data_IF_593664864547
#
_entry.id   IF_593664864547
#
_cell.length_a   1.000
_cell.length_b   1.000
_cell.length_c   1.000
_cell.angle_alpha   90.00
_cell.angle_beta   90.00
_cell.angle_gamma   90.00
#
_symmetry.space_group_name_H-M   'P 1'
#
loop_
_entity.id
_entity.type
_entity.pdbx_description
1 polymer ?
#
# COMPACT_ATOMS: atom_id res chain seq x y z
N UNK A 1 -18.34 3.82 -25.01
CA UNK A 1 -19.55 4.12 -24.28
C UNK A 1 -18.84 5.52 -23.42
N UNK A 2 -17.03 5.14 -23.08
CA UNK A 2 -16.98 5.85 -21.98
C UNK A 2 -16.09 7.52 -22.32
N UNK A 3 -16.10 7.41 -24.08
CA UNK A 3 -15.22 8.53 -24.08
C UNK A 3 -15.76 10.13 -24.10
N UNK A 4 -17.29 9.64 -23.83
CA UNK A 4 -18.21 11.53 -23.84
C UNK A 4 -18.50 11.74 -22.19
N UNK A 5 -17.99 11.49 -21.21
CA UNK A 5 -17.66 11.87 -19.86
C UNK A 5 -16.88 12.80 -19.27
N UNK A 6 -17.07 13.94 -18.64
CA UNK A 6 -16.28 14.85 -18.30
C UNK A 6 -14.96 13.87 -17.33
N UNK A 7 -13.78 14.37 -16.86
CA UNK A 7 -13.06 14.45 -16.48
C UNK A 7 -13.30 13.98 -14.75
N UNK A 8 -13.88 14.65 -13.98
CA UNK A 8 -15.00 14.41 -12.96
C UNK A 8 -15.51 13.15 -13.20
N UNK A 9 -16.69 12.92 -13.88
CA UNK A 9 -17.54 12.34 -14.16
C UNK A 9 -16.64 10.56 -14.23
N UNK A 10 -15.36 10.65 -14.99
CA UNK A 10 -14.85 9.44 -15.22
C UNK A 10 -14.01 9.20 -14.02
N UNK A 11 -13.53 10.19 -13.04
CA UNK A 11 -12.73 9.81 -11.78
C UNK A 11 -13.98 9.27 -10.87
N UNK A 12 -15.22 9.65 -11.07
CA UNK A 12 -16.09 9.49 -9.64
C UNK A 12 -16.60 7.54 -10.28
N UNK A 13 -16.81 7.35 -11.58
CA UNK A 13 -17.32 6.43 -12.07
C UNK A 13 -15.98 5.16 -11.60
N UNK A 14 -14.72 5.71 -11.96
CA UNK A 14 -13.54 4.33 -11.55
C UNK A 14 -13.58 4.25 -9.98
N UNK A 15 -13.97 5.34 -9.23
CA UNK A 15 -13.53 5.05 -7.97
C UNK A 15 -14.74 4.18 -7.07
N UNK A 16 -16.35 4.80 -7.69
CA UNK A 16 -17.45 3.78 -7.58
C UNK A 16 -16.69 2.32 -7.94
N UNK A 17 -16.75 1.94 -9.41
CA UNK A 17 -16.55 0.33 -9.64
C UNK A 17 -14.95 0.20 -9.08
N UNK A 18 -14.03 0.81 -8.05
CA UNK A 18 -13.27 -0.04 -7.55
C UNK A 18 -13.52 -0.59 -6.90
N UNK A 19 -14.48 0.45 -5.90
CA UNK A 19 -15.18 0.19 -4.22
C UNK A 19 -16.42 -1.38 -4.81
N UNK A 20 -16.73 -0.90 -5.70
CA UNK A 20 -17.63 -2.23 -5.98
C UNK A 20 -16.64 -3.72 -6.26
N UNK A 21 -15.62 -3.47 -6.75
CA UNK A 21 -14.81 -4.52 -7.47
C UNK A 21 -14.45 -5.01 -5.46
N UNK A 22 -13.86 -4.52 -4.65
CA UNK A 22 -12.87 -4.26 -3.88
C UNK A 22 -14.22 -5.07 -2.65
N UNK A 23 -15.59 -4.72 -2.90
CA UNK A 23 -16.63 -5.46 -2.21
C UNK A 23 -16.95 -6.32 -2.57
N UNK A 24 -16.92 -6.47 -3.73
CA UNK A 24 -17.68 -7.67 -4.03
C UNK A 24 -16.49 -8.96 -4.55
N UNK A 25 -15.39 -8.76 -4.04
CA UNK A 25 -14.13 -9.61 -4.18
C UNK A 25 -13.78 -10.11 -2.51
N UNK A 26 -14.16 -9.11 -2.21
CA UNK A 26 -13.81 -9.21 -0.30
C UNK A 26 -15.28 -10.35 0.31
N UNK A 27 -16.43 -9.88 -0.90
CA UNK A 27 -17.72 -10.73 -0.63
C UNK A 27 -17.76 -12.33 -0.74
N UNK A 28 -16.62 -12.51 -1.71
CA UNK A 28 -16.53 -14.02 -2.42
C UNK A 28 -15.59 -14.92 -1.58
N UNK A 29 -14.62 -14.10 -0.31
CA UNK A 29 -14.07 -14.36 0.24
C UNK A 29 -13.27 -16.01 -0.13
N UNK A 30 -13.21 -15.77 -1.16
CA UNK A 30 -12.33 -17.14 -2.11
C UNK A 30 -10.84 -16.98 -2.22
N UNK A 31 -9.80 -17.52 -1.70
CA UNK A 31 -8.28 -17.60 -1.19
C UNK A 31 -7.95 -17.30 -2.98
N UNK A 32 -8.11 -18.18 -3.80
CA UNK A 32 -7.86 -17.95 -5.27
C UNK A 32 -7.96 -16.66 -5.88
N UNK A 33 -9.10 -15.97 -5.52
CA UNK A 33 -9.72 -14.75 -6.05
C UNK A 33 -8.89 -13.46 -5.32
N UNK A 34 -8.89 -14.01 -4.09
CA UNK A 34 -7.78 -12.94 -3.59
C UNK A 34 -6.64 -12.73 -3.91
N UNK A 35 -5.85 -13.81 -4.08
CA UNK A 35 -4.39 -14.00 -4.57
C UNK A 35 -4.35 -13.71 -6.16
N UNK A 36 -5.53 -14.04 -6.77
CA UNK A 36 -5.26 -12.73 -8.70
C UNK A 36 -5.13 -11.96 -7.94
N UNK A 37 -6.43 -11.53 -7.54
CA UNK A 37 -6.74 -9.74 -7.44
C UNK A 37 -5.02 -9.19 -6.62
N UNK A 38 -4.72 -9.46 -5.81
CA UNK A 38 -3.47 -8.54 -4.89
C UNK A 38 -2.11 -9.03 -6.24
N UNK A 39 -2.03 -10.52 -6.79
CA UNK A 39 -1.31 -10.55 -8.03
C UNK A 39 -1.10 -9.58 -8.75
N UNK A 40 -2.59 -9.07 -9.53
CA UNK A 40 -2.61 -7.73 -10.45
C UNK A 40 -2.13 -6.77 -9.47
N UNK A 41 -2.55 -6.57 -8.21
CA UNK A 41 -1.60 -4.99 -7.78
C UNK A 41 0.05 -5.09 -7.88
N UNK A 42 -0.18 -6.22 -7.57
CA UNK A 42 1.47 -7.02 -7.23
C UNK A 42 2.26 -6.43 -8.58
N UNK A 43 1.96 -7.43 -9.67
CA UNK A 43 2.55 -6.75 -10.66
C UNK A 43 3.17 -5.03 -11.06
N UNK A 44 1.98 -4.27 -11.38
CA UNK A 44 1.88 -3.18 -11.00
C UNK A 44 2.42 -2.29 -10.23
N UNK A 45 2.70 -2.43 -9.11
CA UNK A 45 3.13 -2.17 -8.16
C UNK A 45 4.66 -1.90 -8.35
N UNK A 46 4.60 -3.85 -8.46
CA UNK A 46 6.33 -3.93 -8.83
C UNK A 46 6.96 -2.79 -9.94
N UNK A 47 6.23 -3.06 -11.09
CA UNK A 47 6.72 -2.36 -12.72
C UNK A 47 6.82 -0.27 -12.33
N UNK A 48 5.95 0.17 -11.13
CA UNK A 48 5.66 1.25 -11.12
C UNK A 48 7.10 1.44 -10.45
N UNK A 49 7.30 0.65 -9.46
CA UNK A 49 8.45 0.74 -8.75
C UNK A 49 9.74 0.27 -9.25
N UNK A 50 10.00 -0.26 -10.22
CA UNK A 50 10.98 -0.16 -11.02
C UNK A 50 10.98 0.78 -11.94
N UNK A 51 10.17 1.53 -12.31
CA UNK A 51 10.48 2.75 -12.96
C UNK A 51 10.49 3.91 -11.99
N UNK A 52 10.07 4.02 -10.83
CA UNK A 52 10.63 5.14 -9.75
C UNK A 52 11.65 4.87 -9.37
N UNK A 53 12.42 4.01 -9.23
CA UNK A 53 14.18 3.44 -8.93
C UNK A 53 15.03 3.92 -9.96
N UNK A 54 14.08 3.88 -11.51
CA UNK A 54 14.99 4.32 -12.84
C UNK A 54 15.82 2.83 -13.01
N UNK A 55 15.07 1.63 -12.43
CA UNK A 55 15.87 0.04 -12.70
C UNK A 55 15.29 -0.06 -14.02
N UNK A 56 16.20 -1.01 -14.39
CA UNK A 56 15.42 -1.88 -15.77
C UNK A 56 16.48 -3.22 -15.76
N UNK A 57 16.02 -4.19 -15.14
CA UNK A 57 16.25 -5.79 -15.25
C UNK A 57 14.71 -6.13 -15.38
N UNK A 58 15.53 -7.21 -16.61
CA UNK A 58 14.55 -8.39 -16.62
C UNK A 58 14.03 -9.61 -15.75
N UNK A 59 15.40 -9.66 -15.06
CA UNK A 59 15.63 -10.86 -13.90
C UNK A 59 14.67 -10.58 -13.03
N UNK A 60 14.94 -9.23 -13.09
CA UNK A 60 13.73 -8.62 -11.74
C UNK A 60 12.28 -8.75 -11.61
N UNK A 61 11.62 -8.99 -12.78
CA UNK A 61 9.99 -9.55 -13.01
C UNK A 61 10.10 -11.01 -12.92
N UNK A 62 10.92 -11.20 -13.34
CA UNK A 62 11.25 -12.87 -13.41
C UNK A 62 11.44 -13.36 -11.72
N UNK A 63 11.49 -13.24 -10.98
CA UNK A 63 11.87 -13.23 -9.99
C UNK A 63 10.82 -12.89 -8.77
N UNK A 64 10.24 -11.66 -9.35
CA UNK A 64 8.71 -11.15 -9.00
C UNK A 64 7.75 -12.13 -9.03
N UNK A 65 7.29 -12.75 -10.33
CA UNK A 65 6.85 -13.50 -10.85
C UNK A 65 6.62 -14.71 -9.71
N UNK A 66 8.10 -15.26 -9.87
CA UNK A 66 8.02 -16.64 -9.32
C UNK A 66 8.02 -16.38 -7.46
N UNK A 67 8.24 -15.69 -6.80
CA UNK A 67 7.78 -15.09 -5.61
C UNK A 67 6.61 -15.39 -5.47
N UNK A 68 5.70 -14.21 -6.30
CA UNK A 68 4.02 -14.38 -5.96
C UNK A 68 3.47 -15.69 -6.24
N UNK A 69 3.94 -16.67 -7.22
CA UNK A 69 3.79 -17.50 -7.91
C UNK A 69 3.81 -18.92 -6.28
N UNK A 70 4.86 -18.66 -5.45
CA UNK A 70 5.30 -19.21 -4.36
C UNK A 70 4.95 -18.61 -3.57
N UNK A 71 4.12 -17.71 -3.46
CA UNK A 71 3.17 -17.36 -1.58
C UNK A 71 1.99 -17.65 -2.28
N UNK A 72 1.06 -18.07 -3.00
CA UNK A 72 -0.12 -19.27 -2.93
C UNK A 72 0.28 -20.31 -2.01
N UNK A 73 1.18 -20.76 -2.54
CA UNK A 73 1.70 -22.51 -2.02
C UNK A 73 2.23 -22.54 -0.48
N UNK A 74 3.21 -21.28 -0.53
CA UNK A 74 3.67 -21.44 1.26
C UNK A 74 2.38 -20.85 1.96
N UNK A 75 2.47 -21.16 3.19
CA UNK A 75 1.77 -21.20 4.46
C UNK A 75 1.52 -19.38 4.67
N UNK A 76 3.10 -19.05 4.79
CA UNK A 76 3.63 -17.91 5.64
C UNK A 76 4.68 -16.63 4.32
N UNK A 77 3.86 -16.53 3.54
CA UNK A 77 4.40 -15.64 2.46
C UNK A 77 5.92 -14.90 3.02
N UNK A 78 5.41 -13.90 3.89
CA UNK A 78 6.64 -13.27 4.26
C UNK A 78 8.00 -13.61 4.67
N UNK A 79 7.93 -14.99 4.92
CA UNK A 79 9.43 -15.69 5.15
C UNK A 79 9.57 -15.82 3.90
N UNK A 80 9.22 -15.01 2.52
CA UNK A 80 9.68 -15.49 1.30
C UNK A 80 10.85 -14.10 0.83
N UNK A 81 10.04 -12.98 1.85
CA UNK A 81 11.22 -11.82 2.14
C UNK A 81 12.55 -12.05 2.33
N UNK A 82 12.60 -12.63 3.33
CA UNK A 82 14.17 -13.50 3.97
C UNK A 82 14.97 -14.00 2.84
N UNK A 83 13.69 -14.96 2.23
CA UNK A 83 14.66 -15.95 1.25
C UNK A 83 14.95 -14.89 -0.34
N UNK A 84 14.61 -13.86 -0.63
CA UNK A 84 14.83 -12.92 -1.18
C UNK A 84 16.14 -11.94 -1.16
N UNK A 85 16.02 -11.78 0.33
CA UNK A 85 17.04 -10.29 0.79
C UNK A 85 18.67 -11.88 0.87
N UNK A 86 18.65 -13.22 0.91
CA UNK A 86 19.59 -13.78 1.24
C UNK A 86 19.95 -14.55 -0.32
N UNK A 87 19.35 -14.46 -1.02
CA UNK A 87 19.51 -14.74 -2.21
C UNK A 87 19.94 -13.48 -3.24
N UNK A 88 19.74 -12.37 -2.86
CA UNK A 88 20.05 -11.22 -3.68
C UNK A 88 21.41 -10.65 -2.70
N UNK A 89 21.99 -11.39 -1.55
CA UNK A 89 23.15 -11.04 -0.94
C UNK A 89 23.95 -11.79 -1.31
N UNK A 90 23.89 -13.08 -1.71
CA UNK A 90 24.88 -13.97 -1.99
C UNK A 90 25.08 -13.50 -3.79
N UNK A 91 24.03 -13.37 -4.62
CA UNK A 91 24.29 -12.39 -5.99
C UNK A 91 25.12 -11.84 -5.70
N UNK A 92 24.94 -10.65 -5.13
CA UNK A 92 25.62 -9.35 -4.64
C UNK A 92 27.49 -10.06 -4.42
N UNK A 93 27.62 -10.99 -3.86
CA UNK A 93 29.21 -11.31 -2.88
C UNK A 93 29.32 -12.12 -4.20
N UNK A 94 28.68 -12.92 -4.75
CA UNK A 94 29.39 -13.52 -6.32
C UNK A 94 29.63 -12.27 -7.29
N UNK A 95 29.01 -11.92 -7.79
CA UNK A 95 29.04 -11.11 -9.07
C UNK A 95 29.33 -10.01 -8.99
N UNK A 96 29.69 -9.13 -8.03
CA UNK A 96 30.20 -8.20 -7.65
C UNK A 96 29.82 -6.89 -8.18
N UNK A 97 29.08 -7.40 -9.80
CA UNK A 97 28.73 -6.22 -10.26
C UNK A 97 26.97 -5.88 -10.33
N UNK A 98 26.33 -6.08 -9.43
CA UNK A 98 25.27 -6.00 -9.12
C UNK A 98 24.41 -5.23 -8.64
N UNK A 99 23.60 -4.24 -8.98
CA UNK A 99 22.96 -3.05 -8.63
C UNK A 99 22.31 -3.36 -7.61
N UNK A 100 22.85 -2.52 -6.53
CA UNK A 100 22.49 -2.98 -4.89
C UNK A 100 20.71 -2.66 -5.32
N UNK A 101 20.36 -1.23 -5.44
CA UNK A 101 19.28 -0.40 -5.75
C UNK A 101 17.82 -1.65 -6.21
N UNK A 102 18.29 -2.90 -6.26
CA UNK A 102 17.16 -3.90 -7.45
C UNK A 102 16.46 -4.54 -6.19
N UNK A 103 16.69 -4.72 -4.77
CA UNK A 103 16.71 -4.55 -3.55
C UNK A 103 15.16 -4.02 -3.39
N UNK A 104 14.85 -2.65 -3.51
CA UNK A 104 14.41 -1.61 -3.24
C UNK A 104 12.76 -2.07 -3.79
N UNK A 105 12.57 -2.50 -4.92
CA UNK A 105 11.16 -2.55 -5.50
C UNK A 105 10.65 -4.47 -4.89
N UNK A 106 11.59 -5.09 -3.89
CA UNK A 106 11.15 -6.25 -2.91
C UNK A 106 11.03 -5.46 -1.79
N UNK A 107 11.49 -4.37 -1.33
CA UNK A 107 11.36 -3.98 -0.31
C UNK A 107 10.18 -3.13 0.23
N UNK A 108 10.46 -2.17 -0.88
CA UNK A 108 8.68 -1.23 -0.92
C UNK A 108 7.45 -2.02 -1.09
N UNK A 109 7.01 -2.09 -2.24
CA UNK A 109 5.39 -2.49 -2.88
C UNK A 109 5.72 -3.78 -2.45
N UNK A 110 6.59 -5.08 -2.71
CA UNK A 110 6.24 -6.79 -2.76
C UNK A 110 6.16 -6.53 -0.79
N UNK A 111 7.22 -6.09 -0.33
CA UNK A 111 7.01 -6.55 1.57
C UNK A 111 5.59 -6.54 1.68
N UNK A 112 4.65 -5.10 1.55
CA UNK A 112 3.23 -4.46 1.74
C UNK A 112 2.77 -5.12 1.49
N UNK A 113 2.69 -5.96 -0.13
CA UNK A 113 1.47 -6.64 -0.38
C UNK A 113 1.78 -8.06 0.18
N UNK A 114 3.09 -8.31 0.94
CA UNK A 114 3.11 -10.19 1.12
C UNK A 114 2.36 -9.59 2.18
N UNK A 115 2.72 -8.80 3.23
CA UNK A 115 1.53 -8.42 4.83
C UNK A 115 0.24 -8.78 4.82
N UNK A 116 -0.19 -7.77 3.40
CA UNK A 116 -1.15 -7.60 3.14
C UNK A 116 -2.08 -9.23 2.92
N UNK A 117 -1.55 -9.84 2.27
CA UNK A 117 -1.85 -11.43 2.17
C UNK A 117 -1.41 -12.28 3.40
N UNK A 118 -0.62 -11.92 3.97
CA UNK A 118 -0.76 -12.98 4.77
C UNK A 118 -2.01 -12.36 6.97
N UNK A 119 -2.26 -11.34 6.41
CA UNK A 119 -3.64 -10.21 7.06
C UNK A 119 -4.78 -11.24 6.54
N UNK A 120 -5.12 -11.32 5.17
CA UNK A 120 -5.99 -12.26 4.84
C UNK A 120 -5.98 -13.58 5.05
N UNK A 121 -4.98 -14.19 5.10
CA UNK A 121 -4.84 -15.78 5.38
C UNK A 121 -5.15 -15.51 6.93
N UNK A 122 -4.32 -14.60 7.76
CA UNK A 122 -4.76 -15.25 9.52
C UNK A 122 -6.05 -14.76 10.06
N UNK A 123 -6.35 -13.75 9.48
CA UNK A 123 -7.30 -13.19 10.40
C UNK A 123 -8.23 -12.57 9.37
N UNK A 124 -8.33 -12.71 8.15
CA UNK A 124 -10.13 -12.77 6.99
C UNK A 124 -10.03 -11.35 6.68
N UNK A 125 -10.92 -11.17 5.73
CA UNK A 125 -11.38 -10.11 4.87
C UNK A 125 -12.03 -8.56 5.85
N UNK A 126 -12.59 -8.99 6.58
CA UNK A 126 -12.75 -7.74 7.64
C UNK A 126 -11.77 -6.83 8.40
N UNK A 127 -10.46 -7.78 8.66
CA UNK A 127 -9.14 -7.33 9.03
C UNK A 127 -8.34 -6.67 8.05
N UNK A 128 -8.70 -6.47 6.72
CA UNK A 128 -8.02 -6.18 5.43
C UNK A 128 -9.08 -4.90 5.24
N UNK A 129 -10.39 -5.24 5.12
CA UNK A 129 -11.48 -3.70 5.30
C UNK A 129 -11.08 -2.86 5.83
N UNK A 130 -10.93 -3.21 7.33
CA UNK A 130 -10.61 -2.41 8.45
C UNK A 130 -9.37 -1.46 8.38
N UNK A 131 -8.42 -2.41 8.29
CA UNK A 131 -7.01 -1.61 7.54
C UNK A 131 -7.55 -1.11 6.73
N UNK A 132 -7.74 -1.07 4.98
CA UNK A 132 -8.15 -0.31 4.10
C UNK A 132 -8.74 0.80 4.64
N UNK A 133 -9.99 0.68 5.15
CA UNK A 133 -11.42 1.40 5.68
C UNK A 133 -10.23 2.83 6.65
N UNK A 134 -9.61 2.75 7.83
CA UNK A 134 -8.63 3.46 8.56
C UNK A 134 -7.94 3.81 8.20
N UNK A 135 -6.94 3.41 6.81
CA UNK A 135 -6.19 4.66 5.85
C UNK A 135 -7.01 5.80 5.17
N UNK A 136 -7.90 5.27 4.48
CA UNK A 136 -8.83 6.29 3.46
C UNK A 136 -9.09 7.20 4.88
N UNK A 137 -10.12 7.25 6.09
CA UNK A 137 -10.27 7.48 6.88
C UNK A 137 -8.87 8.47 7.22
N UNK A 138 -7.76 8.00 7.93
CA UNK A 138 -7.19 8.63 8.12
C UNK A 138 -6.43 10.38 7.05
N UNK A 139 -6.32 9.38 5.84
CA UNK A 139 -6.29 10.99 4.70
C UNK A 139 -7.35 11.80 4.84
N UNK A 140 -8.25 11.13 4.73
CA UNK A 140 -9.46 12.01 4.12
C UNK A 140 -10.13 12.96 5.47
N UNK A 141 -9.34 12.36 6.93
CA UNK A 141 -10.22 13.34 8.28
C UNK A 141 -8.01 14.53 8.45
N UNK A 142 -7.60 14.13 7.90
CA UNK A 142 -6.13 14.56 7.74
C UNK A 142 -6.61 15.83 6.72
N UNK A 143 -6.93 15.85 5.24
CA UNK A 143 -7.38 16.62 4.71
C UNK A 143 -8.56 17.82 5.27
N UNK A 144 -9.67 17.07 5.61
CA UNK A 144 -10.45 18.00 6.42
C UNK A 144 -10.27 18.79 7.73
N UNK A 145 -9.67 18.14 8.47
CA UNK A 145 -8.58 19.09 9.30
C UNK A 145 -7.97 19.95 9.16
N UNK A 146 -6.66 19.62 8.09
CA UNK A 146 -5.92 20.50 7.53
C UNK A 146 -6.31 21.87 6.74
N UNK A 147 -7.56 21.65 6.32
CA UNK A 147 -7.96 22.22 5.71
C UNK A 147 -8.94 23.44 6.34
N UNK A 148 -9.47 22.85 7.75
CA UNK A 148 -9.96 23.75 8.13
C UNK A 148 -9.28 24.47 9.58
N UNK A 149 -7.70 23.95 9.94
CA UNK A 149 -7.11 24.48 11.21
C UNK A 149 -6.09 24.39 10.79
N UNK A 150 -5.00 24.08 9.53
CA UNK A 150 -4.09 23.91 8.94
C UNK A 150 -2.89 25.26 9.26
N UNK A 151 -2.14 25.46 9.66
CA UNK A 151 -1.34 26.41 9.84
C UNK A 151 0.39 26.16 9.45
N UNK A 152 1.13 25.20 10.21
CA UNK A 152 2.26 24.50 9.96
C UNK A 152 2.30 23.04 8.63
N UNK A 153 3.42 23.37 7.97
CA UNK A 153 3.57 22.55 7.25
C UNK A 153 4.39 21.52 7.89
N UNK A 154 3.84 20.31 7.30
CA UNK A 154 4.40 19.06 7.98
C UNK A 154 5.87 18.98 7.39
N UNK A 155 5.98 18.57 5.85
CA UNK A 155 7.21 18.35 5.31
C UNK A 155 7.76 19.28 4.58
N UNK A 156 9.01 19.14 3.70
CA UNK A 156 9.01 19.99 2.53
C UNK A 156 8.83 18.83 1.53
N UNK A 157 9.00 17.50 1.34
CA UNK A 157 8.59 16.92 0.24
C UNK A 157 6.88 16.52 -0.03
N UNK A 158 6.00 16.85 0.68
CA UNK A 158 4.50 17.28 0.42
C UNK A 158 4.01 18.50 1.65
N UNK A 159 4.63 19.66 0.51
CA UNK A 159 4.17 20.79 0.78
C UNK A 159 2.35 21.35 1.00
N UNK A 160 1.64 20.29 0.62
CA UNK A 160 0.12 20.62 1.02
C UNK A 160 -0.42 19.98 2.21
N UNK A 161 0.84 19.33 3.03
CA UNK A 161 0.12 18.34 4.25
C UNK A 161 0.50 19.67 5.68
N UNK A 162 -0.25 19.57 6.24
CA UNK A 162 0.25 20.23 7.81
C UNK A 162 0.42 19.51 8.66
N UNK A 163 0.53 20.19 9.72
CA UNK A 163 0.81 19.15 11.58
C UNK A 163 -0.38 18.90 11.92
N UNK A 164 -1.23 19.92 12.16
CA UNK A 164 -2.52 20.06 12.70
C UNK A 164 -3.16 18.92 11.68
N UNK A 165 -4.05 19.03 10.32
CA UNK A 165 -4.41 17.83 9.49
C UNK A 165 -3.72 16.56 9.66
N UNK A 166 -2.30 16.04 10.52
CA UNK A 166 -1.88 14.91 10.30
C UNK A 166 -2.25 14.09 11.69
N UNK A 167 -1.95 15.81 12.63
CA UNK A 167 -2.82 14.75 13.97
C UNK A 167 -4.25 14.88 14.10
N UNK A 168 -4.80 15.58 13.65
CA UNK A 168 -6.14 15.29 12.95
C UNK A 168 -6.49 14.18 12.42
N UNK A 169 -6.03 13.90 11.57
CA UNK A 169 -6.27 12.84 10.92
C UNK A 169 -6.10 11.47 11.46
N UNK A 170 -4.92 11.43 12.08
CA UNK A 170 -4.87 10.03 13.46
C UNK A 170 -5.53 10.06 14.40
N UNK A 171 -5.81 11.42 15.07
CA UNK A 171 -6.66 11.19 16.48
C UNK A 171 -8.45 10.74 15.87
N UNK A 172 -8.95 11.63 14.77
CA UNK A 172 -10.24 10.70 13.86
C UNK A 172 -10.09 9.55 13.77
N UNK A 173 -9.38 9.23 13.15
CA UNK A 173 -8.78 7.58 12.19
C UNK A 173 -8.54 6.62 13.41
N UNK A 174 -8.22 7.36 14.35
CA UNK A 174 -8.31 5.69 15.69
C UNK A 174 -9.18 6.17 15.82
N UNK A 175 -10.03 7.41 16.81
CA UNK A 175 -11.61 6.96 17.43
C UNK A 175 -12.49 5.93 16.48
N UNK A 176 -12.72 6.60 15.17
CA UNK A 176 -13.29 6.16 13.89
C UNK A 176 -13.09 4.37 13.79
N UNK A 177 -12.04 4.18 13.71
CA UNK A 177 -11.38 2.66 13.26
C UNK A 177 -11.15 1.80 14.52
N UNK A 178 -11.42 2.13 15.59
CA UNK A 178 -12.00 1.91 17.04
C UNK A 178 -13.30 1.26 16.74
N UNK A 179 -13.86 1.89 16.88
CA UNK A 179 -15.24 1.58 16.85
C UNK A 179 -15.65 0.63 15.26
N UNK A 180 -14.76 0.75 14.43
CA UNK A 180 -15.57 -0.22 13.07
C UNK A 180 -14.93 -1.62 13.88
N UNK A 181 -13.67 -1.81 14.54
CA UNK A 181 -13.08 -3.25 14.72
C UNK A 181 -14.05 -3.42 16.10
N UNK A 182 -14.96 -2.73 16.52
CA UNK A 182 -15.60 -3.27 17.67
C UNK A 182 -15.95 -4.66 17.67
N UNK A 183 -16.12 -5.01 16.82
CA UNK A 183 -16.65 -6.37 16.96
C UNK A 183 -15.64 -7.53 16.35
N UNK A 184 -13.95 -7.54 16.05
CA UNK A 184 -13.38 -7.74 15.68
C UNK A 184 -12.13 -8.14 16.55
N UNK A 185 -11.66 -7.27 17.30
CA UNK A 185 -11.42 -7.49 18.45
C UNK A 185 -11.27 -6.79 19.99
N UNK A 186 -10.79 -6.83 20.72
CA UNK A 186 -11.56 -6.05 22.01
C UNK A 186 -10.93 -4.45 21.81
N UNK A 187 -11.61 -3.43 22.66
CA UNK A 187 -11.36 -1.86 22.24
C UNK A 187 -10.42 -1.74 22.13
N UNK A 188 -9.34 -1.98 23.85
CA UNK A 188 -8.03 -1.18 23.81
C UNK A 188 -6.93 -1.93 22.46
N UNK A 189 -7.28 -3.15 21.96
CA UNK A 189 -6.59 -3.37 20.95
C UNK A 189 -6.66 -2.99 19.90
N UNK A 190 -7.84 -2.75 19.10
CA UNK A 190 -8.36 -1.88 18.09
C UNK A 190 -8.24 -0.32 18.21
N UNK A 191 -8.15 -0.07 19.63
CA UNK A 191 -7.36 1.04 19.41
C UNK A 191 -5.74 1.28 19.25
N UNK A 192 -5.07 0.33 20.08
CA UNK A 192 -3.28 0.31 19.16
C UNK A 192 -3.01 0.50 18.04
N UNK A 193 -4.05 -0.59 17.57
CA UNK A 193 -3.81 -0.79 16.30
C UNK A 193 -4.11 -0.10 14.89
N UNK A 194 -5.36 0.46 15.42
CA UNK A 194 -5.59 1.71 13.87
C UNK A 194 -4.88 3.17 14.42
N UNK A 195 -4.09 3.51 15.75
CA UNK A 195 -3.10 4.82 16.21
C UNK A 195 -2.23 4.01 15.28
N UNK A 196 -1.33 2.96 15.13
CA UNK A 196 0.07 2.81 14.85
C UNK A 196 -0.44 2.13 12.96
N UNK A 197 -1.58 1.93 12.69
CA UNK A 197 -1.56 1.96 10.81
C UNK A 197 -1.90 3.57 10.51
N UNK A 198 -3.07 4.14 11.16
CA UNK A 198 -3.21 5.65 11.06
C UNK A 198 -1.78 6.49 10.95
N UNK A 199 -0.93 6.19 12.07
CA UNK A 199 0.54 6.43 11.80
C UNK A 199 1.48 5.97 10.98
N UNK A 200 1.34 4.64 10.61
CA UNK A 200 2.34 4.23 9.66
C UNK A 200 1.81 4.40 8.24
N UNK A 201 0.52 4.88 8.23
CA UNK A 201 -0.29 5.14 7.13
C UNK A 201 0.31 6.70 6.31
N UNK A 202 0.94 7.94 6.96
CA UNK A 202 1.35 8.85 7.54
C UNK A 202 2.52 8.87 6.92
N UNK A 203 3.12 8.28 7.69
CA UNK A 203 4.53 8.27 7.18
C UNK A 203 5.21 7.40 5.81
N UNK A 204 4.30 6.44 5.45
CA UNK A 204 4.29 5.24 4.40
C UNK A 204 3.87 6.47 2.91
N UNK A 205 2.77 7.35 3.09
CA UNK A 205 2.87 8.42 1.99
C UNK A 205 3.77 9.55 1.74
N UNK A 206 4.23 10.02 2.84
CA UNK A 206 5.43 10.80 3.03
C UNK A 206 7.14 10.18 2.29
N UNK A 207 7.12 8.62 2.67
CA UNK A 207 8.12 8.18 1.86
C UNK A 207 7.75 7.78 0.63
N UNK A 208 6.73 7.50 -0.21
CA UNK A 208 6.21 7.05 -1.65
C UNK A 208 6.59 9.03 -2.14
N UNK A 209 5.84 9.81 -1.27
CA UNK A 209 6.13 11.18 -2.31
C UNK A 209 7.14 11.93 -2.12
N UNK A 210 8.41 11.30 -1.14
CA UNK A 210 10.04 11.44 -1.37
C UNK A 210 10.29 10.94 -2.34
N UNK A 211 10.04 9.62 -2.98
CA UNK A 211 10.96 8.54 -3.92
C UNK A 211 10.44 9.20 -5.24
N UNK A 212 9.08 10.04 -5.31
CA UNK A 212 8.40 10.54 -5.84
C UNK A 212 9.60 11.87 -6.52
N UNK A 213 9.76 12.61 -5.58
CA UNK A 213 10.81 14.19 -5.44
C UNK A 213 12.35 13.14 -5.92
N UNK A 214 12.70 12.07 -5.48
CA UNK A 214 13.79 11.81 -5.67
C UNK A 214 14.44 11.45 -7.57
N UNK A 215 13.02 10.61 -8.17
CA UNK A 215 12.78 10.50 -9.10
C UNK A 215 12.70 11.19 -10.51
N UNK A 216 12.59 12.85 -9.23
CA UNK A 216 12.06 14.22 -10.39
C UNK A 216 10.59 13.72 -10.77
N UNK A 217 10.03 12.91 -10.75
CA UNK A 217 8.51 12.74 -11.01
C UNK A 217 7.62 13.54 -10.00
N UNK A 218 6.13 13.70 -10.49
CA UNK A 218 5.03 14.24 -9.47
C UNK A 218 4.24 13.50 -9.70
N UNK A 219 3.99 12.22 -10.25
CA UNK A 219 3.72 10.87 -9.90
C UNK A 219 3.93 9.40 -10.27
N UNK A 220 3.67 8.33 -9.50
CA UNK A 220 4.31 7.36 -9.48
C UNK A 220 4.12 6.77 -10.77
N UNK A 221 2.84 6.83 -11.37
CA UNK A 221 2.71 6.29 -12.40
C UNK A 221 1.53 7.00 -13.25
N UNK A 222 1.03 6.23 -14.35
CA UNK A 222 0.10 7.16 -15.43
C UNK A 222 -0.93 5.84 -15.30
N UNK A 223 -1.11 4.65 -14.80
CA UNK A 223 -1.70 3.62 -15.08
C UNK A 223 -3.26 3.86 -14.73
N UNK A 224 -3.33 4.75 -13.49
CA UNK A 224 -4.95 4.92 -13.56
C UNK A 224 -5.32 6.61 -13.39
#
# INVERSE_FOLDING_TARGET
>A
MLQNLSSFQQRVITGIALLVLIGFIGWLDNRLVMWVFLGVIYIFAFYEAMKLFKLSSSSAYFWAAFLWIIAYFHPNPDDLFFFIAIIFASSLAYFHNFDKRLLLPFLYPVSGIFFFLILYQDFGVGYMLWLLVTVALTDTAAYFTGKAIGKTKFSDTSPNKTLEGVFGGIIIATIAGSFLAATLVPWGIAFIITFLTALSSVFGDLFESYLKREAGAKDSGDLL
#
